data_IF_921216445914
#
_entry.id   IF_921216445914
#
_cell.length_a   1.000
_cell.length_b   1.000
_cell.length_c   1.000
_cell.angle_alpha   90.00
_cell.angle_beta   90.00
_cell.angle_gamma   90.00
#
_symmetry.space_group_name_H-M   'P 1'
#
loop_
_entity.id
_entity.type
_entity.pdbx_description
1 polymer ?
#
# COMPACT_ATOMS: atom_id res chain seq x y z
N UNK A 1 -3.93 -50.85 8.98
CA UNK A 1 -5.02 -50.35 8.96
C UNK A 1 -5.87 -51.06 7.58
N UNK A 2 -6.81 -51.11 6.92
CA UNK A 2 -6.97 -51.37 5.79
C UNK A 2 -8.45 -50.40 5.58
N UNK A 3 -8.43 -49.32 4.34
CA UNK A 3 -8.88 -48.90 3.97
C UNK A 3 -9.70 -49.06 2.36
N UNK A 4 -10.98 -49.50 1.69
CA UNK A 4 -11.22 -49.72 0.68
C UNK A 4 -10.44 -49.05 -0.65
N UNK A 5 -10.54 -49.54 -1.81
CA UNK A 5 -9.51 -48.18 -2.71
C UNK A 5 -10.25 -47.43 -3.20
N UNK A 6 -11.39 -47.13 -3.45
CA UNK A 6 -12.42 -45.93 -3.68
C UNK A 6 -11.81 -44.93 -2.57
N UNK A 7 -12.03 -45.37 -1.06
CA UNK A 7 -12.12 -44.38 -0.24
C UNK A 7 -10.23 -44.10 0.09
N UNK A 8 -9.33 -44.60 -0.74
CA UNK A 8 -8.19 -43.83 -0.98
C UNK A 8 -7.96 -43.12 -2.20
N UNK A 9 -8.73 -43.03 -3.11
CA UNK A 9 -9.01 -42.41 -4.12
C UNK A 9 -9.67 -40.94 -3.46
N UNK A 10 -11.05 -41.30 -2.54
CA UNK A 10 -11.45 -39.70 -1.95
C UNK A 10 -10.25 -39.14 -1.01
N UNK A 11 -9.30 -39.99 -0.83
CA UNK A 11 -8.71 -39.09 0.22
C UNK A 11 -7.14 -38.46 -0.41
N UNK A 12 -6.92 -38.75 -1.66
CA UNK A 12 -5.37 -38.32 -2.41
C UNK A 12 -6.56 -36.85 -2.86
N UNK A 13 -8.12 -37.00 -3.29
CA UNK A 13 -8.27 -35.49 -3.75
C UNK A 13 -9.15 -35.12 -2.65
N UNK A 14 -8.95 -35.44 -1.16
CA UNK A 14 -9.25 -34.33 -0.20
C UNK A 14 -7.69 -34.03 0.11
N UNK A 15 -7.28 -34.89 -0.16
CA UNK A 15 -5.35 -34.17 0.48
C UNK A 15 -5.03 -32.94 -0.79
N UNK A 16 -5.65 -33.14 -2.32
CA UNK A 16 -5.20 -32.21 -3.41
C UNK A 16 -6.13 -30.93 -2.97
N UNK A 17 -7.62 -30.82 -2.76
CA UNK A 17 -8.26 -30.11 -2.14
C UNK A 17 -7.67 -29.37 -0.73
N UNK A 18 -7.22 -29.96 0.05
CA UNK A 18 -6.51 -29.13 1.40
C UNK A 18 -4.87 -28.34 0.54
N UNK A 19 -4.20 -28.59 -0.17
CA UNK A 19 -3.34 -27.92 -0.95
C UNK A 19 -3.30 -26.87 -1.59
N UNK A 20 -4.67 -27.16 -2.42
CA UNK A 20 -5.44 -25.67 -2.58
C UNK A 20 -5.74 -24.94 -1.68
N UNK A 21 -6.71 -25.35 -0.66
CA UNK A 21 -6.98 -24.54 0.46
C UNK A 21 -5.85 -23.53 0.97
N UNK A 22 -4.43 -24.06 1.42
CA UNK A 22 -3.66 -23.96 2.25
C UNK A 22 -2.57 -23.18 1.41
N UNK A 23 -2.51 -23.31 -0.15
CA UNK A 23 -2.26 -22.37 -1.41
C UNK A 23 -2.93 -21.07 -1.50
N UNK A 24 -4.71 -20.98 -1.21
CA UNK A 24 -5.49 -19.91 -1.61
C UNK A 24 -4.99 -18.87 -0.21
N UNK A 25 -4.96 -19.82 0.94
CA UNK A 25 -4.68 -19.37 2.24
C UNK A 25 -3.31 -18.25 2.17
N UNK A 26 -2.25 -18.91 1.66
CA UNK A 26 -1.20 -18.02 1.77
C UNK A 26 -1.33 -16.94 0.93
N UNK A 27 -2.05 -17.05 -0.78
CA UNK A 27 -2.12 -16.00 -1.08
C UNK A 27 -2.67 -14.57 -0.76
N UNK A 28 -4.22 -14.97 0.10
CA UNK A 28 -4.72 -14.22 0.64
C UNK A 28 -4.21 -13.54 1.69
N UNK A 29 -2.81 -13.85 2.35
CA UNK A 29 -2.23 -13.17 3.12
C UNK A 29 -1.22 -12.07 2.48
N UNK A 30 -0.61 -12.72 1.32
CA UNK A 30 0.73 -11.70 0.39
C UNK A 30 0.07 -11.83 -0.96
N UNK A 31 -1.12 -10.94 -0.82
CA UNK A 31 -1.88 -10.10 -1.72
C UNK A 31 -0.63 -9.03 -2.26
N UNK A 32 0.23 -9.02 -3.50
CA UNK A 32 1.01 -7.95 -3.67
C UNK A 32 -0.07 -6.70 -4.04
N UNK A 33 -1.01 -6.50 -3.95
CA UNK A 33 -2.08 -5.16 -4.16
C UNK A 33 -1.83 -4.63 -2.51
N UNK A 34 -1.46 -5.27 -1.54
CA UNK A 34 -1.58 -4.72 -0.32
C UNK A 34 -0.54 -4.18 -0.17
N UNK A 35 1.17 -4.43 -0.64
CA UNK A 35 2.53 -3.80 -0.95
C UNK A 35 2.32 -2.47 -1.50
N UNK A 36 1.78 -2.47 -3.20
CA UNK A 36 1.54 -1.41 -3.48
C UNK A 36 0.34 -0.29 -2.89
N UNK A 37 -0.50 -0.72 -1.89
CA UNK A 37 -1.27 0.21 -1.02
C UNK A 37 -0.51 1.03 0.24
N UNK A 38 0.90 0.05 0.87
CA UNK A 38 1.26 0.81 1.87
C UNK A 38 2.18 1.85 1.01
N UNK A 39 2.73 1.60 0.10
CA UNK A 39 3.58 2.33 -0.57
C UNK A 39 3.13 3.91 -1.30
N UNK A 40 2.00 3.23 -1.89
CA UNK A 40 1.15 4.32 -2.27
C UNK A 40 0.66 5.23 -1.12
N UNK A 41 0.51 4.85 0.01
CA UNK A 41 -0.12 5.81 0.99
C UNK A 41 0.51 6.14 1.21
N UNK A 42 2.49 5.77 2.46
CA UNK A 42 3.39 6.54 2.32
C UNK A 42 3.71 7.47 1.37
N UNK A 43 3.70 7.89 -0.02
CA UNK A 43 3.80 8.44 -1.13
C UNK A 43 2.72 9.74 -1.14
N UNK A 44 1.45 9.28 -0.80
CA UNK A 44 0.59 10.51 -0.74
C UNK A 44 0.92 10.84 0.58
N UNK A 45 1.11 10.75 1.80
CA UNK A 45 1.48 11.31 3.51
C UNK A 45 2.29 12.13 2.41
N UNK A 46 3.21 11.69 2.01
CA UNK A 46 4.56 12.48 2.35
C UNK A 46 4.38 13.81 1.18
N UNK A 47 3.36 13.92 0.27
CA UNK A 47 3.00 14.47 -0.84
C UNK A 47 2.32 15.85 0.12
N UNK A 48 1.39 15.10 0.71
CA UNK A 48 0.39 15.87 1.72
C UNK A 48 1.09 16.53 2.69
N UNK A 49 2.13 16.34 3.66
CA UNK A 49 2.86 17.48 3.75
C UNK A 49 3.86 18.39 3.50
N UNK A 50 4.36 17.82 2.16
CA UNK A 50 5.35 18.75 1.20
C UNK A 50 4.20 20.18 0.24
N UNK A 51 3.01 19.83 0.22
CA UNK A 51 1.57 21.02 0.06
C UNK A 51 1.48 21.48 1.35
N UNK A 52 1.01 20.78 2.90
CA UNK A 52 0.88 21.47 3.64
C UNK A 52 1.71 22.46 3.86
N UNK A 53 3.34 22.51 3.93
CA UNK A 53 4.16 23.18 4.20
C UNK A 53 4.20 24.71 3.22
N UNK A 54 4.32 24.07 2.01
CA UNK A 54 3.79 25.44 1.02
C UNK A 54 2.76 26.08 1.16
N UNK A 55 2.03 25.79 1.44
CA UNK A 55 0.57 26.37 1.55
C UNK A 55 1.07 27.26 3.26
N UNK A 56 1.50 26.52 4.30
CA UNK A 56 2.12 27.27 5.17
C UNK A 56 3.14 28.73 4.92
N UNK A 57 3.88 28.69 4.01
CA UNK A 57 5.23 29.19 3.24
C UNK A 57 4.27 30.50 2.71
N UNK A 58 3.04 30.34 1.75
CA UNK A 58 2.50 31.01 0.87
C UNK A 58 1.49 32.01 2.08
N UNK A 59 0.84 31.87 2.99
CA UNK A 59 0.47 32.37 4.06
C UNK A 59 1.29 33.37 4.94
N UNK A 60 3.05 32.94 5.21
CA UNK A 60 4.02 33.68 5.82
C UNK A 60 3.90 35.06 4.52
N UNK A 61 4.08 34.57 3.39
CA UNK A 61 4.67 35.58 2.19
C UNK A 61 3.27 36.46 1.73
N UNK A 62 2.08 36.01 2.13
CA UNK A 62 1.24 36.66 2.09
C UNK A 62 0.94 37.67 3.66
N UNK A 63 0.88 37.40 4.60
CA UNK A 63 1.38 38.77 5.83
C UNK A 63 2.44 39.40 5.66
N UNK A 64 3.69 38.79 4.50
CA UNK A 64 4.72 39.81 4.92
C UNK A 64 4.61 41.05 3.36
N UNK A 65 3.35 40.80 2.69
CA UNK A 65 3.84 41.24 1.44
C UNK A 65 2.42 42.47 1.84
N UNK A 66 1.57 42.04 2.54
CA UNK A 66 0.11 43.45 3.63
C UNK A 66 1.06 43.89 4.11
N UNK A 67 1.86 43.26 4.82
CA UNK A 67 2.91 44.44 5.84
C UNK A 67 4.25 45.50 5.13
N UNK A 68 4.39 44.92 3.74
CA UNK A 68 4.79 45.74 2.77
C UNK A 68 3.77 47.22 2.32
N UNK A 69 2.88 46.41 1.59
CA UNK A 69 1.73 47.26 1.39
C UNK A 69 1.32 48.48 2.49
N UNK A 70 0.87 48.11 3.30
CA UNK A 70 0.66 48.65 4.72
C UNK A 70 1.98 50.06 5.09
N UNK A 71 2.92 49.76 4.66
CA UNK A 71 4.09 50.31 4.73
C UNK A 71 4.25 51.45 3.76
N UNK A 72 4.60 51.08 2.87
CA UNK A 72 4.08 51.96 1.44
C UNK A 72 3.05 52.96 1.58
N UNK A 73 1.75 52.68 1.50
CA UNK A 73 0.69 53.54 2.04
C UNK A 73 1.28 54.32 3.53
N UNK A 74 1.58 54.01 4.29
CA UNK A 74 1.83 55.16 5.41
C UNK A 74 3.29 56.16 4.41
N UNK A 75 3.80 56.11 3.91
CA UNK A 75 5.06 56.48 2.81
C UNK A 75 4.29 57.14 2.22
N UNK A 76 3.30 56.70 1.23
CA UNK A 76 2.20 57.78 0.08
C UNK A 76 1.87 58.71 0.76
N UNK A 77 0.95 58.25 2.11
CA UNK A 77 0.23 59.57 2.62
C UNK A 77 1.25 60.50 3.68
N UNK A 78 2.51 59.77 4.14
CA UNK A 78 3.58 61.25 4.41
C UNK A 78 3.84 61.63 3.58
N UNK A 79 4.23 61.61 1.86
CA UNK A 79 4.58 62.32 0.76
C UNK A 79 3.55 63.37 0.26
N UNK A 80 1.85 62.93 0.22
CA UNK A 80 0.93 63.54 0.05
C UNK A 80 0.19 64.81 0.55
N UNK A 81 0.99 64.48 2.61
CA UNK A 81 0.69 65.82 3.73
C UNK A 81 1.92 66.70 3.31
N UNK A 82 3.10 66.28 2.89
CA UNK A 82 4.06 66.90 2.77
C UNK A 82 4.01 67.77 1.09
N UNK A 83 3.52 67.27 0.09
CA UNK A 83 3.34 67.99 -1.15
C UNK A 83 2.45 68.87 -0.62
N UNK A 84 1.00 68.81 -0.34
CA UNK A 84 -0.08 69.62 0.23
C UNK A 84 0.48 70.93 0.85
N UNK A 85 1.40 70.84 1.91
CA UNK A 85 2.20 71.83 2.77
C UNK A 85 2.66 72.62 1.97
N UNK A 86 3.84 71.51 0.84
CA UNK A 86 4.73 72.80 0.05
C UNK A 86 3.43 73.74 -0.90
N UNK A 87 2.52 73.14 -1.46
CA UNK A 87 1.47 73.70 -2.44
C UNK A 87 0.65 74.50 -1.55
N UNK A 88 0.77 74.37 -0.36
CA UNK A 88 -0.08 75.55 0.41
C UNK A 88 0.17 77.08 0.45
N UNK A 89 1.94 77.10 0.10
CA UNK A 89 2.31 78.31 0.01
C UNK A 89 2.45 79.08 1.24
N UNK A 90 2.11 78.14 2.58
CA UNK A 90 2.24 78.37 3.80
C UNK A 90 3.56 78.26 4.43
N UNK A 91 4.73 77.82 4.06
CA UNK A 91 5.80 77.02 4.45
C UNK A 91 7.23 78.62 4.27
N UNK A 92 7.76 78.94 4.44
CA UNK A 92 9.26 79.85 4.69
C UNK A 92 10.08 79.21 3.64
N UNK A 93 11.11 80.07 3.53
CA UNK A 93 12.23 79.78 2.63
C UNK A 93 12.92 77.94 3.00
N UNK A 94 13.61 77.92 4.41
CA UNK A 94 14.16 77.08 5.20
C UNK A 94 13.02 75.70 5.17
N UNK A 95 11.78 76.09 5.36
CA UNK A 95 10.73 74.84 5.50
C UNK A 95 10.84 73.82 3.85
N UNK A 96 10.88 75.02 2.71
CA UNK A 96 10.53 74.55 1.87
C UNK A 96 11.81 73.33 1.31
N UNK A 97 13.10 74.22 1.87
CA UNK A 97 14.24 73.21 1.35
C UNK A 97 13.98 71.47 2.16
N UNK A 98 13.82 71.63 3.55
CA UNK A 98 13.65 70.77 4.89
C UNK A 98 12.59 69.72 4.07
N UNK A 99 11.33 70.29 3.47
CA UNK A 99 10.33 69.36 3.18
C UNK A 99 10.85 68.88 1.26
N UNK A 100 11.29 69.40 0.90
CA UNK A 100 12.12 68.60 -0.74
C UNK A 100 12.84 67.71 -0.22
N UNK A 101 13.72 67.83 0.79
CA UNK A 101 14.85 66.91 1.41
C UNK A 101 14.19 65.41 1.95
N UNK A 102 12.64 65.76 2.49
CA UNK A 102 12.29 64.83 3.24
C UNK A 102 11.48 64.17 2.15
N UNK A 103 10.78 64.51 1.09
CA UNK A 103 10.26 64.49 0.10
C UNK A 103 11.20 63.25 -1.32
N UNK A 104 12.39 63.67 -0.76
CA UNK A 104 13.59 62.46 -1.99
C UNK A 104 13.96 61.67 -1.33
N UNK A 105 13.67 61.56 0.49
CA UNK A 105 14.13 60.77 1.11
C UNK A 105 13.11 59.65 1.33
N UNK A 106 11.58 59.83 1.35
CA UNK A 106 10.05 59.39 1.17
C UNK A 106 9.95 58.30 -0.30
N UNK A 107 10.44 59.29 -1.46
CA UNK A 107 10.78 58.94 -2.82
C UNK A 107 11.49 57.43 -2.89
N UNK A 108 12.70 57.34 -2.02
CA UNK A 108 13.50 56.67 -2.24
C UNK A 108 13.26 55.53 -1.18
N UNK A 109 12.92 55.71 0.33
CA UNK A 109 12.30 54.48 0.75
C UNK A 109 10.66 53.81 -0.03
N UNK A 110 9.96 54.88 -0.31
CA UNK A 110 9.27 54.52 -1.31
C UNK A 110 9.32 53.09 -2.23
N UNK A 111 10.62 53.19 -3.28
CA UNK A 111 10.86 52.32 -4.37
C UNK A 111 12.06 51.73 -3.68
N UNK A 112 12.44 51.38 -2.55
CA UNK A 112 13.16 50.33 -1.88
C UNK A 112 12.21 49.30 -1.17
N UNK A 113 10.74 50.07 -0.79
CA UNK A 113 9.44 49.13 -0.41
C UNK A 113 8.79 48.39 -1.75
N UNK A 114 8.60 48.84 -2.56
CA UNK A 114 8.21 48.23 -3.87
C UNK A 114 8.91 47.20 -4.18
N UNK A 115 10.03 47.62 -5.13
CA UNK A 115 11.47 46.88 -5.30
C UNK A 115 11.74 45.53 -4.41
N UNK A 116 11.23 45.70 -3.28
CA UNK A 116 11.34 44.57 -1.83
C UNK A 116 9.90 43.75 -2.11
N UNK A 117 8.66 44.63 -1.88
CA UNK A 117 7.57 43.96 -2.34
C UNK A 117 7.10 43.22 -3.57
N UNK A 118 7.98 43.16 -4.69
CA UNK A 118 7.99 42.98 -5.90
C UNK A 118 8.91 41.38 -5.76
N UNK A 119 9.92 41.96 -5.47
CA UNK A 119 10.82 40.46 -5.14
C UNK A 119 9.86 39.36 -4.30
N UNK A 120 9.16 39.67 -3.53
CA UNK A 120 8.43 39.11 -2.30
C UNK A 120 6.69 38.58 -3.20
N UNK A 121 6.43 38.93 -3.81
CA UNK A 121 5.37 38.81 -4.86
C UNK A 121 5.48 37.75 -5.85
N UNK A 122 7.21 38.08 -6.58
CA UNK A 122 7.60 36.93 -7.44
C UNK A 122 8.30 35.95 -6.78
N UNK A 123 8.44 35.50 -5.50
CA UNK A 123 8.67 34.34 -4.67
C UNK A 123 7.41 33.51 -4.34
N UNK A 124 5.91 34.20 -4.00
CA UNK A 124 4.85 33.88 -3.85
C UNK A 124 4.54 33.18 -4.93
N UNK A 125 4.19 34.03 -6.08
CA UNK A 125 4.21 32.84 -7.50
C UNK A 125 4.88 31.91 -8.11
N UNK A 126 6.22 31.88 -7.66
CA UNK A 126 6.82 30.66 -7.65
C UNK A 126 6.31 29.67 -6.80
N UNK A 127 5.81 29.61 -5.51
CA UNK A 127 5.63 28.78 -4.23
C UNK A 127 4.07 28.35 -4.63
N UNK A 128 3.18 29.37 -4.94
CA UNK A 128 2.29 28.98 -5.77
C UNK A 128 1.87 28.18 -7.06
N UNK A 129 2.84 28.40 -7.76
CA UNK A 129 2.83 27.79 -9.11
C UNK A 129 3.41 25.87 -8.17
N UNK A 130 4.38 25.71 -7.56
CA UNK A 130 4.60 24.24 -6.94
C UNK A 130 3.18 23.94 -5.86
N UNK A 131 3.01 24.61 -4.98
CA UNK A 131 2.20 23.78 -4.20
C UNK A 131 0.85 23.86 -5.63
N UNK A 132 0.47 23.86 -6.52
CA UNK A 132 -0.57 24.30 -7.65
C UNK A 132 -0.41 22.72 -8.21
N UNK A 133 0.99 21.86 -8.27
CA UNK A 133 1.43 21.31 -8.82
C UNK A 133 1.47 20.05 -7.77
N UNK A 134 1.81 20.07 -6.61
CA UNK A 134 2.06 19.45 -5.42
C UNK A 134 0.46 18.67 -5.41
N UNK A 135 -0.85 19.60 -5.41
CA UNK A 135 -2.03 19.86 -5.00
C UNK A 135 -2.23 18.69 -6.49
N UNK A 136 -2.01 18.80 -7.45
CA UNK A 136 -2.41 18.01 -8.79
C UNK A 136 -1.46 16.56 -8.28
N UNK A 137 -0.87 16.52 -8.16
CA UNK A 137 0.10 15.17 -7.27
C UNK A 137 -0.23 14.34 -6.12
N UNK A 138 -1.27 15.20 -5.24
CA UNK A 138 -1.77 14.68 -4.29
C UNK A 138 -2.98 13.93 -4.95
N UNK A 139 -3.63 14.75 -5.67
CA UNK A 139 -5.24 14.26 -6.10
C UNK A 139 -4.73 12.67 -7.06
N UNK A 140 -3.88 13.04 -8.14
CA UNK A 140 -3.30 11.76 -8.64
C UNK A 140 -2.91 10.77 -7.76
N UNK A 141 -2.50 10.93 -6.67
CA UNK A 141 -1.93 10.09 -5.57
C UNK A 141 -3.25 9.44 -4.79
N UNK A 142 -4.42 9.87 -4.49
CA UNK A 142 -5.54 9.38 -3.82
C UNK A 142 -6.44 8.55 -4.90
N UNK A 143 -6.44 9.20 -6.18
CA UNK A 143 -7.23 8.56 -7.39
C UNK A 143 -6.58 7.33 -7.42
N UNK A 144 -5.42 6.93 -7.12
CA UNK A 144 -4.09 5.73 -7.42
C UNK A 144 -4.46 4.45 -6.08
N UNK A 145 -4.63 5.35 -5.07
CA UNK A 145 -5.03 4.62 -4.05
C UNK A 145 -6.50 3.72 -3.79
N UNK A 146 -7.07 4.81 -4.74
CA UNK A 146 -8.60 4.43 -4.41
C UNK A 146 -8.70 3.41 -5.62
N UNK A 147 -7.79 3.20 -6.61
CA UNK A 147 -7.82 1.96 -7.44
C UNK A 147 -6.97 0.70 -7.41
N UNK A 148 -6.16 1.12 -6.36
CA UNK A 148 -5.24 -0.11 -5.99
C UNK A 148 -6.46 -0.70 -5.10
N UNK A 149 -6.91 0.16 -3.70
CA UNK A 149 -7.95 -0.92 -3.34
C UNK A 149 -8.49 -1.04 -3.86
N UNK A 150 -9.51 -0.42 -4.71
CA UNK A 150 -10.73 -1.66 -5.33
C UNK A 150 -10.07 -3.09 -6.11
N UNK A 151 -8.63 -2.98 -6.63
CA UNK A 151 -8.20 -4.21 -7.11
C UNK A 151 -8.01 -5.04 -5.88
N UNK A 152 -7.41 -4.87 -4.35
CA UNK A 152 -7.39 -5.08 -3.91
C UNK A 152 -8.63 -6.00 -3.22
N UNK A 153 -10.05 -5.62 -2.92
CA UNK A 153 -11.23 -5.94 -2.58
C UNK A 153 -11.58 -6.93 -3.64
N UNK A 154 -11.74 -6.48 -4.98
CA UNK A 154 -11.80 -7.23 -5.73
C UNK A 154 -10.85 -8.78 -5.63
N UNK A 155 -9.63 -8.52 -5.65
CA UNK A 155 -9.08 -9.70 -5.23
C UNK A 155 -9.60 -10.91 -4.29
N UNK A 156 -9.35 -9.54 -2.92
CA UNK A 156 -10.17 -10.55 -1.94
C UNK A 156 -11.39 -11.21 -2.08
N UNK A 157 -11.88 -11.19 -2.81
CA UNK A 157 -13.48 -11.49 -2.89
C UNK A 157 -13.24 -12.56 -3.74
N UNK A 158 -12.80 -12.36 -4.72
CA UNK A 158 -11.85 -13.65 -5.85
C UNK A 158 -12.12 -15.08 -5.02
N UNK A 159 -10.59 -14.63 -3.87
CA UNK A 159 -10.33 -15.87 -3.16
C UNK A 159 -10.57 -16.36 -2.03
N UNK A 160 -11.64 -15.32 -1.82
CA UNK A 160 -12.75 -15.87 -0.73
C UNK A 160 -13.76 -16.95 -0.84
N UNK A 161 -14.17 -16.44 -2.27
CA UNK A 161 -15.58 -16.93 -2.85
C UNK A 161 -14.87 -18.02 -3.66
N UNK A 162 -13.34 -18.71 -3.70
CA UNK A 162 -12.36 -19.64 -4.43
C UNK A 162 -12.23 -20.42 -3.47
N UNK A 163 -12.49 -20.09 -1.70
CA UNK A 163 -12.33 -20.70 -0.70
C UNK A 163 -13.20 -20.98 -0.29
N UNK A 164 -14.43 -20.46 -0.23
CA UNK A 164 -15.83 -20.77 0.07
C UNK A 164 -16.09 -22.13 -0.81
N UNK A 165 -15.95 -22.16 -1.71
CA UNK A 165 -16.01 -23.53 -3.03
C UNK A 165 -15.11 -24.61 -2.55
N UNK A 166 -14.20 -24.22 -2.35
CA UNK A 166 -13.34 -25.57 -1.92
C UNK A 166 -13.65 -25.93 -0.67
N UNK A 167 -13.93 -25.28 0.39
CA UNK A 167 -14.37 -26.05 1.56
C UNK A 167 -15.56 -26.59 1.33
N UNK A 168 -16.45 -25.96 0.86
CA UNK A 168 -17.63 -27.18 0.57
C UNK A 168 -17.43 -27.97 -0.32
N UNK A 169 -16.73 -28.06 -1.20
CA UNK A 169 -16.09 -29.27 -1.48
C UNK A 169 -15.18 -30.55 -0.78
N UNK A 170 -14.62 -29.56 0.45
CA UNK A 170 -13.53 -30.32 1.31
C UNK A 170 -14.49 -31.27 2.98
N UNK A 171 -15.63 -30.32 2.65
CA UNK A 171 -16.63 -31.10 3.67
C UNK A 171 -17.66 -32.02 2.78
N UNK A 172 -18.02 -32.18 1.46
CA UNK A 172 -18.91 -32.97 0.74
C UNK A 172 -17.97 -34.24 0.94
N UNK A 173 -16.75 -34.50 0.78
CA UNK A 173 -15.60 -35.44 0.45
C UNK A 173 -15.30 -35.89 2.09
N UNK A 174 -15.36 -35.00 3.54
CA UNK A 174 -15.18 -35.64 4.74
C UNK A 174 -16.17 -36.52 5.04
N UNK A 175 -17.63 -35.91 4.30
CA UNK A 175 -18.67 -36.48 4.92
C UNK A 175 -18.61 -38.32 4.43
N UNK A 176 -18.23 -38.63 3.37
CA UNK A 176 -18.17 -39.24 2.35
C UNK A 176 -17.11 -40.62 3.22
N UNK A 177 -16.05 -39.97 3.84
CA UNK A 177 -15.09 -40.94 4.13
C UNK A 177 -15.09 -41.72 5.68
N UNK A 178 -14.68 -42.79 5.01
CA UNK A 178 -14.83 -43.85 6.84
C UNK A 178 -13.64 -42.67 7.48
N UNK A 179 -14.62 -42.64 8.81
CA UNK A 179 -14.58 -41.30 10.35
C UNK A 179 -12.88 -42.48 10.23
N UNK A 180 -12.06 -43.79 10.91
CA UNK A 180 -10.86 -43.99 10.93
C UNK A 180 -9.42 -43.65 10.13
N UNK A 181 -9.98 -43.72 8.60
CA UNK A 181 -9.10 -43.25 7.69
C UNK A 181 -9.23 -41.68 8.09
N UNK A 182 -10.33 -40.86 7.87
CA UNK A 182 -10.45 -39.29 8.01
C UNK A 182 -9.65 -39.10 9.60
N UNK A 183 -9.62 -39.43 10.55
CA UNK A 183 -8.77 -39.37 11.88
C UNK A 183 -7.90 -39.45 11.93
N UNK A 184 -6.98 -40.31 10.74
CA UNK A 184 -5.57 -40.74 10.46
C UNK A 184 -5.10 -39.86 9.53
N UNK A 185 -5.66 -39.42 8.75
CA UNK A 185 -5.20 -38.44 7.81
C UNK A 185 -5.10 -36.72 8.67
N UNK A 186 -6.29 -36.60 9.58
CA UNK A 186 -5.96 -35.35 9.97
C UNK A 186 -4.99 -35.47 11.48
N UNK A 187 -5.03 -36.45 11.57
CA UNK A 187 -3.48 -36.54 12.88
C UNK A 187 -2.53 -36.04 12.16
N UNK A 188 -2.56 -36.52 10.42
CA UNK A 188 -0.94 -36.71 10.14
C UNK A 188 -0.44 -35.15 9.46
N UNK A 189 -2.00 -34.72 8.96
CA UNK A 189 -1.65 -33.29 8.36
C UNK A 189 -1.54 -32.08 9.50
N UNK A 190 -1.82 -32.35 10.67
CA UNK A 190 -1.81 -31.70 12.33
C UNK A 190 -0.40 -31.90 12.66
N UNK A 191 0.39 -32.92 12.55
CA UNK A 191 1.55 -33.22 12.69
C UNK A 191 2.60 -32.76 11.53
N UNK A 192 2.24 -32.96 10.04
CA UNK A 192 3.22 -32.91 9.46
C UNK A 192 2.93 -31.59 8.05
N UNK A 193 1.81 -31.01 8.12
CA UNK A 193 1.07 -30.21 7.36
C UNK A 193 0.47 -30.71 6.12
N UNK A 194 1.08 -31.82 5.66
CA UNK A 194 0.35 -33.25 4.59
C UNK A 194 -0.26 -34.26 5.53
N UNK A 195 -1.38 -34.55 5.48
CA UNK A 195 -2.33 -35.80 6.35
C UNK A 195 -1.74 -36.99 4.75
N UNK A 196 -1.48 -36.63 3.84
CA UNK A 196 -1.79 -38.07 2.56
C UNK A 196 -0.88 -37.53 1.62
N UNK A 197 -0.18 -38.16 0.62
CA UNK A 197 0.55 -38.49 -0.66
C UNK A 197 0.40 -39.06 -1.94
N UNK A 198 0.13 -39.05 -3.26
CA UNK A 198 0.77 -40.17 -4.29
C UNK A 198 2.08 -40.96 -3.68
N UNK A 199 2.29 -41.80 -4.04
CA UNK A 199 3.46 -42.56 -4.28
C UNK A 199 3.67 -41.89 -5.65
N UNK A 200 4.95 -41.85 -6.25
CA UNK A 200 5.07 -41.15 -7.79
C UNK A 200 6.87 -41.25 -7.95
N UNK A 201 7.06 -42.82 -8.26
CA UNK A 201 8.14 -43.56 -9.33
C UNK A 201 8.97 -43.93 -7.45
N UNK A 202 8.95 -44.39 -6.63
CA UNK A 202 9.63 -44.46 -5.18
C UNK A 202 9.16 -43.12 -4.88
N UNK A 203 9.04 -41.66 -4.85
CA UNK A 203 9.22 -40.69 -4.34
C UNK A 203 7.82 -40.69 -3.35
N UNK A 204 7.60 -40.09 -1.56
CA UNK A 204 7.04 -39.55 -1.49
C UNK A 204 6.44 -38.23 -2.04
N UNK A 205 4.77 -38.25 -2.45
CA UNK A 205 4.08 -37.03 -3.19
C UNK A 205 3.71 -36.14 -1.86
N UNK A 206 4.20 -36.16 -0.85
CA UNK A 206 4.28 -35.29 1.14
C UNK A 206 5.52 -34.85 0.86
N UNK A 207 6.48 -35.27 1.46
CA UNK A 207 8.08 -34.77 1.77
C UNK A 207 8.61 -34.67 0.36
N UNK A 208 8.33 -35.18 -0.53
CA UNK A 208 9.45 -35.22 -2.09
C UNK A 208 10.49 -35.71 -1.37
N UNK A 209 10.99 -37.04 -0.71
CA UNK A 209 11.43 -37.81 -0.77
C UNK A 209 11.61 -39.42 -1.16
N UNK A 210 12.99 -39.71 -1.80
CA UNK A 210 13.06 -40.96 -2.17
C UNK A 210 13.08 -41.95 -1.20
N UNK A 211 12.36 -43.05 -1.12
CA UNK A 211 12.23 -44.11 -0.60
C UNK A 211 13.21 -45.19 -0.60
N UNK A 212 13.87 -45.50 0.26
CA UNK A 212 15.10 -46.88 0.18
C UNK A 212 14.10 -47.94 -0.64
N UNK A 213 14.60 -48.56 -1.15
CA UNK A 213 14.62 -49.70 -2.25
C UNK A 213 14.09 -50.78 -1.21
N UNK A 214 14.28 -50.61 -0.28
CA UNK A 214 13.47 -51.88 1.07
C UNK A 214 12.41 -51.32 1.10
N UNK A 215 12.20 -50.80 2.05
CA UNK A 215 10.81 -50.28 2.02
C UNK A 215 9.85 -49.99 0.92
N UNK A 216 10.45 -49.43 -0.27
CA UNK A 216 9.58 -49.17 -1.45
C UNK A 216 9.52 -50.72 -1.79
N UNK A 217 9.76 -52.08 -2.13
CA UNK A 217 9.84 -53.29 -2.51
C UNK A 217 8.32 -54.17 -1.31
N UNK A 218 8.93 -53.75 -0.01
CA UNK A 218 7.43 -53.53 0.89
C UNK A 218 6.39 -53.18 0.09
N UNK A 219 6.43 -51.60 0.68
CA UNK A 219 5.11 -50.97 0.21
C UNK A 219 4.86 -51.46 -1.36
N UNK A 220 5.39 -52.11 -2.19
CA UNK A 220 4.92 -52.23 -3.56
C UNK A 220 4.56 -53.85 -3.54
N UNK A 221 4.42 -54.88 -2.52
CA UNK A 221 4.05 -55.77 -1.98
C UNK A 221 3.08 -56.13 -1.25
N UNK A 222 2.72 -55.12 -0.29
CA UNK A 222 1.41 -54.96 0.39
C UNK A 222 0.12 -54.95 -0.53
N UNK A 223 -0.90 -55.44 -0.07
CA UNK A 223 -2.62 -55.43 -0.76
C UNK A 223 -2.83 -54.05 -0.39
N UNK A 224 -3.55 -53.82 -1.78
CA UNK A 224 -3.84 -52.31 -2.11
C UNK A 224 -4.94 -52.06 -1.31
N UNK A 225 -5.34 -52.53 -0.78
CA UNK A 225 -6.30 -52.30 0.59
C UNK A 225 -5.74 -51.82 1.82
N UNK A 226 -4.33 -52.17 1.51
CA UNK A 226 -3.49 -51.77 2.91
C UNK A 226 -3.04 -50.06 3.01
N UNK A 227 -3.06 -49.66 3.75
CA UNK A 227 -2.85 -48.12 4.10
C UNK A 227 -1.37 -47.96 4.67
N UNK A 228 -0.99 -47.48 4.13
CA UNK A 228 0.74 -46.92 4.43
C UNK A 228 1.18 -45.92 4.60
N UNK A 229 2.51 -45.93 5.23
CA UNK A 229 2.78 -44.75 5.64
C UNK A 229 4.23 -44.43 5.09
N UNK A 230 4.02 -42.93 5.03
CA UNK A 230 5.97 -42.37 4.41
C UNK A 230 6.79 -43.03 5.86
N UNK A 231 7.90 -43.61 5.72
CA UNK A 231 8.59 -43.74 6.88
C UNK A 231 9.38 -42.65 7.49
N UNK A 232 9.96 -41.52 6.55
CA UNK A 232 10.48 -40.32 6.83
C UNK A 232 8.91 -39.16 7.42
N UNK A 233 8.26 -38.86 6.99
CA UNK A 233 6.83 -37.73 6.85
C UNK A 233 5.71 -38.57 7.95
N UNK A 234 5.67 -39.76 7.74
CA UNK A 234 4.68 -40.56 8.31
C UNK A 234 3.19 -40.06 7.81
N UNK A 235 3.36 -39.55 6.33
CA UNK A 235 2.20 -39.03 5.62
C UNK A 235 1.71 -40.29 5.03
N UNK A 236 -0.26 -40.26 4.73
CA UNK A 236 -0.89 -41.43 3.97
C UNK A 236 0.27 -41.89 2.67
N UNK A 237 0.51 -42.83 2.32
CA UNK A 237 1.10 -43.34 1.21
C UNK A 237 -0.15 -43.85 -0.29
N UNK A 238 -0.67 -43.18 -0.70
CA UNK A 238 -1.58 -43.78 -1.55
C UNK A 238 -0.96 -44.10 -3.30
N UNK A 239 -1.38 -45.43 -3.26
CA UNK A 239 -0.73 -46.38 -4.37
C UNK A 239 -1.72 -46.33 -5.25
N UNK A 240 -2.29 -45.39 -5.66
CA UNK A 240 -3.26 -45.14 -7.11
C UNK A 240 -2.63 -45.51 -8.00
N UNK A 241 -2.66 -46.59 -8.97
CA UNK A 241 -2.40 -46.93 -9.98
C UNK A 241 -2.32 -46.33 -11.54
N UNK A 242 -3.15 -45.30 -11.31
CA UNK A 242 -4.04 -44.73 -12.13
C UNK A 242 -4.38 -43.15 -12.34
N UNK A 243 -2.62 -42.43 -12.04
CA UNK A 243 -3.32 -40.85 -12.71
C UNK A 243 -1.77 -40.13 -13.39
N UNK A 244 -1.61 -40.51 -14.87
CA UNK A 244 -0.89 -39.97 -15.11
C UNK A 244 -1.98 -39.64 -16.31
#
# INVERSE_FOLDING_TARGET
MKAEVAQQRSLLELSELDAELARIAHRAGHLPERQDLERLQGEHTAAADRLAALELALEDLDAQAARFESEIDAVRQREDRDRALLDSGQTNAKQVVDLQHELETLQRRQASLEDSLLELLEQREQLQAQATAEAAGVEGLAADLARVQQSLDTASTEIEATRAQRAASREELVAALDGALLALYERQRASAGIGAGPLRGGQCGACRIEIDRGELARISAAPPEEVLRCPECSAILLRVKDFG
#
